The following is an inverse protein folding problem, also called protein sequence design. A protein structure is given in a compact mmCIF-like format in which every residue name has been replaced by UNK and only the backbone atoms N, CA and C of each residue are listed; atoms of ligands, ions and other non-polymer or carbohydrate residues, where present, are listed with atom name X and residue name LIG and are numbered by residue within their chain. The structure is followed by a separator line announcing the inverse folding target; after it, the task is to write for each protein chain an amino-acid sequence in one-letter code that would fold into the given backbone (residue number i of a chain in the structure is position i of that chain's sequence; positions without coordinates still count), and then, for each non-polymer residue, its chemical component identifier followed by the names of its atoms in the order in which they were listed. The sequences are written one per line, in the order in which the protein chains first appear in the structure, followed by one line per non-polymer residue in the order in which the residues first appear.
data_IF_274731273099
#
_entry.id   IF_274731273099
#
_cell.length_a   1.000
_cell.length_b   1.000
_cell.length_c   1.000
_cell.angle_alpha   90.00
_cell.angle_beta   90.00
_cell.angle_gamma   90.00
#
_symmetry.space_group_name_H-M   'P 1'
#
loop_
_entity.id
_entity.type
_entity.pdbx_description
1 polymer ?
#
# COMPACT_ATOMS: atom_id res chain seq x y z
N UNK A 1 11.47 -4.79 3.69
CA UNK A 1 11.46 -4.23 2.71
C UNK A 1 11.62 -2.55 3.04
N UNK A 2 11.85 -1.55 1.74
CA UNK A 2 12.08 0.04 2.65
C UNK A 2 10.58 0.07 3.04
N UNK A 3 9.39 0.06 2.18
CA UNK A 3 7.81 0.30 2.51
C UNK A 3 7.88 -0.28 3.72
N UNK A 4 7.89 -1.53 4.24
CA UNK A 4 7.61 -1.75 5.58
C UNK A 4 8.32 -1.16 6.52
N UNK A 5 9.66 -1.22 6.55
CA UNK A 5 10.30 -0.36 7.93
C UNK A 5 9.94 1.23 7.98
N UNK A 6 9.64 1.89 6.88
CA UNK A 6 8.88 3.05 6.90
C UNK A 6 7.31 3.16 7.80
N UNK A 7 6.93 2.06 7.20
CA UNK A 7 5.65 2.01 7.99
C UNK A 7 5.75 1.56 9.60
N UNK A 8 6.25 0.80 9.78
CA UNK A 8 6.34 0.13 11.06
C UNK A 8 7.42 1.65 12.08
N UNK A 9 7.99 2.19 11.54
CA UNK A 9 8.71 3.79 12.62
C UNK A 9 7.35 4.42 12.51
N UNK A 10 6.51 4.86 11.42
CA UNK A 10 5.87 5.94 11.43
C UNK A 10 4.48 5.02 12.71
N UNK A 11 4.50 3.96 12.54
CA UNK A 11 3.41 3.51 13.24
C UNK A 11 4.05 3.50 15.08
N UNK A 12 4.92 3.48 15.29
CA UNK A 12 6.05 3.15 16.49
C UNK A 12 6.02 4.67 16.64
N UNK A 13 6.36 5.62 16.14
CA UNK A 13 6.02 6.90 16.35
C UNK A 13 4.63 7.61 17.02
N UNK A 14 3.88 7.19 16.26
CA UNK A 14 2.29 7.37 16.48
C UNK A 14 2.35 7.22 17.74
N UNK A 15 2.25 5.44 17.87
CA UNK A 15 1.78 4.94 19.00
C UNK A 15 2.70 5.63 20.36
N UNK A 16 3.71 5.82 20.42
CA UNK A 16 5.09 6.31 21.44
C UNK A 16 4.22 8.20 21.51
N UNK A 17 3.83 8.80 20.75
CA UNK A 17 4.01 10.07 21.24
C UNK A 17 2.65 10.36 20.83
N UNK A 18 1.44 9.86 20.22
CA UNK A 18 0.26 10.03 19.68
C UNK A 18 0.36 10.46 18.26
N UNK A 19 -1.05 10.74 17.96
CA UNK A 19 -1.14 11.73 16.16
C UNK A 19 -0.32 12.54 15.77
N UNK A 20 -0.19 13.53 16.59
CA UNK A 20 0.73 14.58 16.59
C UNK A 20 2.04 15.04 16.12
N UNK A 21 2.96 13.67 15.94
CA UNK A 21 3.87 13.57 15.60
C UNK A 21 4.03 13.42 13.71
N UNK A 22 2.58 13.07 13.53
CA UNK A 22 2.77 13.50 11.71
C UNK A 22 2.68 14.61 11.10
N UNK A 23 2.94 15.38 12.05
CA UNK A 23 3.15 17.03 11.35
C UNK A 23 4.28 17.25 11.50
N UNK A 24 5.13 16.50 12.09
CA UNK A 24 6.84 16.43 12.04
C UNK A 24 7.63 16.03 11.16
N UNK A 25 8.43 16.56 10.01
CA UNK A 25 9.39 16.98 9.09
C UNK A 25 9.83 15.38 8.62
N UNK A 26 10.12 14.55 9.75
CA UNK A 26 11.13 13.42 9.78
C UNK A 26 9.97 12.30 9.20
N UNK A 27 8.44 12.27 9.81
CA UNK A 27 7.23 10.99 9.26
C UNK A 27 6.61 11.76 8.32
N UNK A 28 6.58 12.85 7.55
CA UNK A 28 6.10 13.18 6.47
C UNK A 28 7.23 12.60 5.16
N UNK A 29 8.15 13.01 5.76
CA UNK A 29 9.46 11.91 4.78
C UNK A 29 9.23 10.77 4.81
N UNK A 30 8.69 9.72 5.50
CA UNK A 30 8.80 8.67 5.66
C UNK A 30 7.17 7.87 4.73
N UNK A 31 6.57 9.22 4.96
CA UNK A 31 4.86 8.86 4.21
C UNK A 31 5.11 9.29 2.63
N UNK A 32 6.12 10.30 2.53
CA UNK A 32 6.48 10.64 0.76
C UNK A 32 6.89 9.18 0.27
N UNK A 33 8.37 8.61 0.99
CA UNK A 33 8.78 7.18 0.48
C UNK A 33 8.04 6.24 0.18
N UNK A 34 7.26 5.75 1.50
CA UNK A 34 5.52 4.69 1.04
C UNK A 34 5.32 5.04 -0.35
N UNK A 35 4.75 6.18 -0.34
CA UNK A 35 3.81 6.69 -1.59
C UNK A 35 4.62 6.79 -2.66
N UNK A 36 5.61 7.00 -2.83
CA UNK A 36 6.46 7.52 -3.97
C UNK A 36 6.85 5.96 -4.56
N UNK A 37 7.16 4.87 -3.39
CA UNK A 37 7.18 3.75 -3.70
C UNK A 37 6.52 2.80 -4.10
N UNK A 38 5.21 3.13 -3.84
CA UNK A 38 3.90 2.58 -4.48
C UNK A 38 3.65 3.30 -5.82
N UNK A 39 3.95 4.49 -6.57
CA UNK A 39 3.51 4.94 -7.67
C UNK A 39 4.25 4.53 -7.84
N UNK A 40 6.21 4.48 -7.74
CA UNK A 40 6.79 3.94 -8.87
C UNK A 40 6.54 2.12 -9.44
N UNK A 41 6.42 1.60 -8.53
CA UNK A 41 6.10 0.13 -9.11
C UNK A 41 4.26 0.02 -9.30
N UNK A 42 3.37 0.85 -9.26
CA UNK A 42 2.16 1.02 -10.16
C UNK A 42 2.35 1.49 -11.19
N UNK A 43 3.37 2.60 -11.18
CA UNK A 43 3.54 2.68 -12.99
C UNK A 43 4.51 1.59 -13.56
N UNK A 44 4.94 1.20 -13.11
CA UNK A 44 5.66 -0.02 -13.80
C UNK A 44 4.59 -0.67 -14.39
N UNK A 45 3.83 -1.45 -13.11
CA UNK A 45 3.01 -2.54 -13.64
C UNK A 45 2.19 -1.85 -14.69
N UNK A 46 1.69 -0.97 -15.08
CA UNK A 46 0.45 0.02 -15.86
C UNK A 46 1.64 0.25 -17.41
N UNK A 47 3.12 0.30 -17.53
CA UNK A 47 3.56 -0.06 -18.65
C UNK A 47 4.14 -1.25 -18.69
N UNK A 48 3.68 -2.46 -17.87
CA UNK A 48 4.17 -4.15 -18.51
C UNK A 48 3.64 -4.19 -19.42
N UNK A 49 3.97 -5.25 -20.32
CA UNK A 49 2.96 -5.82 -21.51
C UNK A 49 2.72 -7.47 -21.14
N UNK A 50 3.74 -8.01 -20.12
CA UNK A 50 3.54 -9.35 -20.03
C UNK A 50 2.88 -9.40 -18.48
N UNK A 51 1.27 -9.58 -18.09
CA UNK A 51 0.49 -9.79 -17.46
C UNK A 51 0.49 -10.79 -16.36
N UNK A 52 1.12 -12.09 -16.99
CA UNK A 52 0.96 -13.67 -16.05
C UNK A 52 2.62 -13.34 -15.42
N UNK A 53 3.68 -12.76 -16.00
CA UNK A 53 5.06 -12.40 -15.49
C UNK A 53 4.40 -11.58 -14.46
N UNK A 54 3.87 -10.17 -14.09
CA UNK A 54 3.76 -9.48 -13.23
C UNK A 54 2.74 -10.02 -12.05
N UNK A 55 1.61 -10.91 -12.14
CA UNK A 55 1.26 -11.34 -11.22
C UNK A 55 1.47 -12.51 -10.69
N UNK A 56 2.63 -13.69 -11.34
CA UNK A 56 2.67 -14.58 -10.55
C UNK A 56 4.41 -14.05 -9.65
N UNK A 57 5.44 -13.15 -10.40
CA UNK A 57 6.40 -12.50 -9.63
C UNK A 57 6.19 -11.53 -8.88
N UNK A 58 5.25 -10.54 -8.87
CA UNK A 58 5.56 -8.82 -8.53
C UNK A 58 4.00 -8.57 -7.49
N UNK A 59 3.08 -9.59 -7.59
CA UNK A 59 1.87 -8.97 -7.19
C UNK A 59 1.76 -9.59 -5.53
N UNK A 60 1.99 -10.69 -5.32
CA UNK A 60 1.81 -11.45 -4.23
C UNK A 60 2.92 -10.99 -3.16
N UNK A 61 4.53 -10.66 -3.71
CA UNK A 61 4.98 -9.71 -2.61
C UNK A 61 4.62 -8.24 -2.21
N UNK A 62 4.17 -7.71 -2.99
CA UNK A 62 3.51 -6.74 -3.04
C UNK A 62 2.09 -6.32 -2.26
N UNK A 63 1.02 -7.58 -2.65
CA UNK A 63 0.04 -7.82 -2.06
C UNK A 63 0.45 -7.76 -0.35
N UNK A 64 1.56 -9.02 -0.04
CA UNK A 64 1.55 -9.12 1.30
C UNK A 64 2.34 -8.01 2.39
N UNK A 65 2.70 -6.65 1.25
CA UNK A 65 3.98 -5.87 2.40
C UNK A 65 2.90 -4.84 2.61
N UNK A 66 1.44 -4.47 1.51
CA UNK A 66 0.55 -3.36 1.52
C UNK A 66 -0.33 -3.59 2.50
N UNK A 67 -1.18 -4.55 1.97
CA UNK A 67 -2.44 -4.50 2.18
C UNK A 67 -2.77 -4.66 3.37
N UNK A 68 -1.69 -5.70 4.39
CA UNK A 68 -2.08 -5.94 5.71
C UNK A 68 -1.14 -4.73 6.38
N UNK A 69 -0.31 -4.09 5.99
CA UNK A 69 0.14 -2.64 6.97
C UNK A 69 -1.09 -1.36 6.46
N UNK A 70 -2.11 -1.43 5.37
CA UNK A 70 -2.97 -0.67 5.15
C UNK A 70 -4.21 -1.23 6.43
N UNK A 71 -4.49 -2.50 6.27
CA UNK A 71 -5.21 -2.92 7.51
C UNK A 71 -5.23 -2.88 8.61
N UNK A 72 -3.76 -2.94 9.41
CA UNK A 72 -3.32 -2.83 10.60
C UNK A 72 -3.01 -1.67 10.75
N UNK A 73 -3.07 -0.43 10.54
CA UNK A 73 -2.93 0.88 10.85
C UNK A 73 -3.89 1.36 11.19
N UNK A 74 -4.03 1.38 12.68
CA UNK A 74 -5.42 1.62 13.46
C UNK A 74 -5.95 3.46 13.35
N UNK A 75 -4.96 4.03 12.92
CA UNK A 75 -5.02 5.55 12.99
C UNK A 75 -5.19 5.62 11.30
N UNK A 76 -6.64 6.15 11.19
CA UNK A 76 -7.22 6.40 9.63
C UNK A 76 -6.41 7.03 9.16
N UNK A 77 -6.29 8.63 9.18
CA UNK A 77 -5.70 9.34 8.83
C UNK A 77 -3.38 9.30 8.33
N UNK A 78 -3.26 7.78 9.28
CA UNK A 78 -1.77 7.36 9.04
C UNK A 78 -1.90 6.68 7.89
N UNK A 79 -3.09 5.86 7.19
CA UNK A 79 -3.00 4.98 6.51
C UNK A 79 -3.18 5.69 5.08
N UNK A 80 -2.29 5.21 4.37
CA UNK A 80 -1.69 5.78 2.94
C UNK A 80 -2.09 5.22 1.87
N UNK A 81 -3.24 6.74 1.37
CA UNK A 81 -3.98 6.52 0.19
C UNK A 81 -3.61 6.08 -1.23
N UNK A 82 -2.45 6.18 -1.20
CA UNK A 82 -1.97 6.02 -1.95
C UNK A 82 -1.94 4.30 -2.62
N UNK A 83 -2.20 3.33 -1.64
CA UNK A 83 -2.39 1.83 -1.64
C UNK A 83 -3.98 1.68 -2.61
N UNK A 84 -4.68 2.65 -2.24
CA UNK A 84 -5.89 2.28 -3.11
C UNK A 84 -6.00 2.75 -4.74
N UNK A 85 -4.92 3.67 -4.54
CA UNK A 85 -4.72 4.49 -6.35
C UNK A 85 -3.76 3.16 -6.35
N UNK A 86 -3.14 2.53 -6.46
CA UNK A 86 -2.21 2.00 -6.95
C UNK A 86 -3.08 0.50 -6.88
N UNK A 87 -3.76 -0.16 -5.93
CA UNK A 87 -4.83 -1.39 -6.42
C UNK A 87 -5.59 -1.26 -7.23
N UNK A 88 -6.22 -0.37 -7.67
CA UNK A 88 -7.09 0.50 -8.54
C UNK A 88 -6.01 0.22 -10.06
N UNK A 89 -5.38 0.70 -9.90
CA UNK A 89 -4.35 1.05 -11.71
C UNK A 89 -4.17 -0.16 -11.67
N UNK A 90 -3.17 -1.37 -10.72
CA UNK A 90 -2.61 -2.37 -11.02
C UNK A 90 -4.42 -3.40 -11.55
N UNK A 91 -5.45 -3.76 -10.84
CA UNK A 91 -6.74 -4.18 -11.28
C UNK A 91 -7.30 -3.74 -12.73
N UNK A 92 -7.02 -2.58 -13.17
CA UNK A 92 -7.64 -2.00 -14.62
C UNK A 92 -6.49 -2.75 -15.30
N UNK A 93 -5.01 -2.86 -14.74
CA UNK A 93 -4.08 -3.24 -15.92
C UNK A 93 -4.22 -4.59 -16.08
N UNK A 94 -4.24 -5.24 -15.39
CA UNK A 94 -3.99 -7.01 -15.24
C UNK A 94 -5.84 -7.27 -15.59
N UNK A 95 -6.87 -6.73 -15.34
CA UNK A 95 -8.17 -7.31 -15.67
C UNK A 95 -8.25 -8.42 -15.07
N UNK A 96 -8.21 -9.58 -15.57
CA UNK A 96 -9.22 -10.43 -15.05
C UNK A 96 -8.22 -11.69 -14.76
N UNK A 97 -6.81 -11.26 -14.99
CA UNK A 97 -5.79 -12.22 -14.64
C UNK A 97 -5.70 -12.37 -12.86
N UNK A 98 -5.85 -10.94 -12.67
CA UNK A 98 -5.80 -10.67 -10.89
C UNK A 98 -7.18 -11.26 -10.02
N UNK A 99 -8.16 -11.50 -10.85
CA UNK A 99 -9.44 -11.55 -9.94
C UNK A 99 -9.23 -12.91 -8.97
N UNK A 100 -8.45 -13.61 -9.04
CA UNK A 100 -7.86 -14.26 -7.74
C UNK A 100 -7.62 -13.98 -6.47
N UNK A 101 -7.26 -12.49 -6.30
CA UNK A 101 -6.13 -11.77 -5.43
C UNK A 101 -7.35 -10.77 -4.67
N UNK A 102 -8.74 -10.58 -5.64
CA UNK A 102 -9.73 -9.51 -5.52
C UNK A 102 -10.29 -9.73 -3.90
N UNK A 103 -10.70 -11.23 -3.89
CA UNK A 103 -10.69 -11.23 -2.25
C UNK A 103 -10.28 -10.96 -1.13
N UNK A 104 -8.62 -10.67 -1.15
CA UNK A 104 -7.89 -10.41 0.02
C UNK A 104 -7.51 -8.78 -0.23
N UNK A 105 -7.50 -8.51 -1.35
CA UNK A 105 -7.66 -7.17 -1.45
C UNK A 105 -8.88 -6.27 -0.89
N UNK A 106 -9.74 -6.53 -0.91
CA UNK A 106 -11.13 -6.11 -0.49
C UNK A 106 -10.89 -6.65 0.82
N UNK A 107 -10.77 -8.23 1.81
CA UNK A 107 -10.93 -8.12 2.53
C UNK A 107 -9.45 -7.24 3.52
N UNK A 108 -8.70 -6.86 2.90
CA UNK A 108 -7.75 -5.68 3.37
C UNK A 108 -8.04 -4.27 4.05
N UNK A 109 -8.60 -3.88 2.34
CA UNK A 109 -9.12 -2.22 2.21
C UNK A 109 -10.32 -2.11 2.46
N UNK A 110 -11.25 -3.26 2.40
CA UNK A 110 -12.60 -2.31 1.94
C UNK A 110 -13.46 -2.06 3.34
N UNK A 111 -14.00 -2.90 4.23
CA UNK A 111 -14.19 -2.37 5.67
C UNK A 111 -13.65 -1.55 6.19
N UNK A 112 -12.09 -1.48 6.95
CA UNK A 112 -11.43 -0.12 7.26
C UNK A 112 -11.42 1.13 6.30
N UNK A 113 -11.83 1.25 5.65
CA UNK A 113 -11.64 2.75 4.68
C UNK A 113 -12.93 3.04 4.28
N UNK A 114 -14.23 2.09 4.54
CA UNK A 114 -15.27 2.57 4.82
C UNK A 114 -16.15 3.48 6.06
N UNK A 115 -15.52 2.82 6.96
CA UNK A 115 -15.05 3.65 8.98
C UNK A 115 -14.30 5.03 9.37
#
# INVERSE_FOLDING_TARGET
NVYKVMSENITQAITLNGVAVKKQPLIKNMRVIKKETLKLIATWVTKSTDHQMVLENFIPPLLDAVLLDYQRTTVPDAREPEVLSAMGAIVYKLGAHITSEIPKIFDAVFECTLE
#
